data_IF_179909627363
#
_entry.id   IF_179909627363
#
_cell.length_a   1.000
_cell.length_b   1.000
_cell.length_c   1.000
_cell.angle_alpha   90.00
_cell.angle_beta   90.00
_cell.angle_gamma   90.00
#
_symmetry.space_group_name_H-M   'P 1'
#
loop_
_entity.id
_entity.type
_entity.pdbx_description
1 polymer ?
#
# COMPACT_ATOMS: atom_id res chain seq x y z
N UNK A 1 4.76 67.04 -0.98
CA UNK A 1 3.95 66.43 0.29
C UNK A 1 3.55 65.04 0.78
N UNK A 2 2.63 64.63 -0.06
CA UNK A 2 2.24 63.51 -0.44
C UNK A 2 3.00 62.53 -0.28
N UNK A 3 3.82 62.54 -0.96
CA UNK A 3 4.92 61.43 -1.61
C UNK A 3 5.95 60.91 -0.63
N UNK A 4 6.49 62.40 0.41
CA UNK A 4 7.32 62.37 1.37
C UNK A 4 6.21 61.49 3.15
N UNK A 5 5.11 61.60 3.05
CA UNK A 5 4.33 61.19 3.84
C UNK A 5 4.04 59.38 3.71
N UNK A 6 3.83 59.29 2.40
CA UNK A 6 3.87 58.14 2.23
C UNK A 6 5.27 56.94 2.17
N UNK A 7 6.23 57.99 1.93
CA UNK A 7 7.58 56.79 2.65
C UNK A 7 7.58 56.82 3.80
N UNK A 8 7.41 58.01 4.69
CA UNK A 8 7.67 58.17 6.08
C UNK A 8 6.40 56.77 6.68
N UNK A 9 5.31 57.11 6.24
CA UNK A 9 4.53 56.07 6.48
C UNK A 9 4.76 54.43 6.73
N UNK A 10 5.04 54.37 5.27
CA UNK A 10 5.25 52.95 5.16
C UNK A 10 6.83 52.37 5.99
N UNK A 11 8.10 53.38 6.22
CA UNK A 11 8.84 53.45 6.54
C UNK A 11 9.24 52.86 7.77
N UNK A 12 7.98 53.88 8.67
CA UNK A 12 7.78 54.03 9.82
C UNK A 12 6.93 52.32 9.96
N UNK A 13 6.28 52.31 9.11
CA UNK A 13 5.86 51.01 9.43
C UNK A 13 6.47 49.47 9.75
N UNK A 14 7.50 49.59 8.32
CA UNK A 14 8.01 48.78 8.19
C UNK A 14 9.23 48.32 9.77
N UNK A 15 9.50 49.43 9.77
CA UNK A 15 10.73 49.56 11.01
C UNK A 15 9.90 49.22 11.97
N UNK A 16 8.96 49.43 12.47
CA UNK A 16 7.77 49.01 13.46
C UNK A 16 7.77 47.30 13.67
N UNK A 17 7.13 47.08 12.52
CA UNK A 17 7.10 45.11 12.17
C UNK A 17 8.75 44.52 12.06
N UNK A 18 9.17 45.10 11.54
CA UNK A 18 10.94 44.43 11.59
C UNK A 18 11.81 44.38 12.98
N UNK A 19 11.34 45.70 13.63
CA UNK A 19 12.07 45.20 15.48
C UNK A 19 10.87 44.31 16.21
N UNK A 20 9.47 44.73 15.81
CA UNK A 20 8.80 43.38 16.49
C UNK A 20 8.87 41.91 16.01
N UNK A 21 9.48 41.55 14.95
CA UNK A 21 9.90 40.50 14.46
C UNK A 21 10.96 40.17 14.91
N UNK A 22 12.16 40.68 15.01
CA UNK A 22 13.81 40.42 15.61
C UNK A 22 13.30 40.48 17.12
N UNK A 23 12.39 41.84 17.86
CA UNK A 23 12.28 41.13 19.03
C UNK A 23 11.19 39.54 18.94
N UNK A 24 10.55 39.54 18.56
CA UNK A 24 9.70 38.20 18.52
C UNK A 24 11.10 36.87 18.36
N UNK A 25 11.48 36.74 17.19
CA UNK A 25 12.86 36.30 16.77
C UNK A 25 14.00 35.99 18.64
N UNK A 26 14.05 36.91 18.47
CA UNK A 26 15.16 36.97 19.85
C UNK A 26 14.56 36.79 20.82
N UNK A 27 13.19 36.36 21.50
CA UNK A 27 12.90 36.21 22.65
C UNK A 27 12.00 35.51 22.38
N UNK A 28 11.82 34.29 21.19
CA UNK A 28 10.86 33.59 21.31
C UNK A 28 11.35 32.61 20.79
N UNK A 29 12.92 32.16 19.97
CA UNK A 29 13.52 31.15 19.52
C UNK A 29 13.99 29.96 19.91
N UNK A 30 13.23 29.69 20.49
CA UNK A 30 13.27 28.07 21.22
C UNK A 30 14.96 27.30 20.66
N UNK A 31 15.87 27.50 20.84
CA UNK A 31 16.50 26.69 20.24
C UNK A 31 16.73 24.98 20.44
N UNK A 32 16.63 24.69 19.47
CA UNK A 32 16.54 23.12 19.06
C UNK A 32 18.06 22.06 20.21
N UNK A 33 17.20 21.58 20.95
CA UNK A 33 17.78 20.64 21.62
C UNK A 33 18.92 19.93 20.97
N UNK A 34 20.02 19.25 21.80
CA UNK A 34 21.09 18.14 21.15
C UNK A 34 20.21 17.10 20.77
N UNK A 35 19.63 16.30 21.20
CA UNK A 35 18.74 14.96 20.64
C UNK A 35 18.02 16.01 19.54
N UNK A 36 17.48 16.81 19.37
CA UNK A 36 16.92 17.29 17.89
C UNK A 36 17.25 17.38 17.05
N UNK A 37 18.96 18.04 17.32
CA UNK A 37 19.85 18.32 16.25
C UNK A 37 19.96 17.00 15.41
N UNK A 38 20.82 16.28 16.64
CA UNK A 38 21.39 15.11 16.21
C UNK A 38 20.29 14.09 15.34
N UNK A 39 18.70 13.89 15.48
CA UNK A 39 17.74 13.54 15.10
C UNK A 39 17.62 13.94 13.53
N UNK A 40 17.33 15.78 13.26
CA UNK A 40 17.71 16.21 12.28
C UNK A 40 18.38 15.72 11.28
N UNK A 41 19.61 15.34 11.72
CA UNK A 41 20.88 15.17 11.14
C UNK A 41 20.79 13.92 10.08
N UNK A 42 20.11 12.86 11.12
CA UNK A 42 19.76 11.17 10.49
C UNK A 42 18.66 11.34 9.27
N UNK A 43 17.67 12.13 9.32
CA UNK A 43 16.59 11.98 8.59
C UNK A 43 16.20 12.14 7.38
N UNK A 44 15.81 12.02 6.36
CA UNK A 44 15.80 12.03 5.10
C UNK A 44 15.85 13.47 4.46
N UNK A 45 15.77 14.55 4.63
CA UNK A 45 15.17 15.39 4.44
C UNK A 45 13.92 15.75 3.76
N UNK A 46 12.70 14.37 3.14
CA UNK A 46 12.16 14.81 2.22
C UNK A 46 10.34 15.24 2.49
N UNK A 47 10.59 15.96 4.03
CA UNK A 47 9.55 16.55 4.25
C UNK A 47 7.97 15.82 3.93
N UNK A 48 7.91 14.26 3.74
CA UNK A 48 6.69 13.56 2.75
C UNK A 48 5.46 13.86 3.56
N UNK A 49 5.21 13.75 4.94
CA UNK A 49 4.49 13.78 5.76
C UNK A 49 3.90 12.54 6.26
N UNK A 50 4.37 11.71 5.85
CA UNK A 50 4.49 9.95 5.91
C UNK A 50 4.39 9.36 7.33
N UNK A 51 5.27 10.03 8.54
CA UNK A 51 5.13 9.72 9.57
C UNK A 51 4.30 10.66 10.56
N UNK A 52 3.30 10.81 9.99
CA UNK A 52 1.90 12.03 10.90
C UNK A 52 2.72 13.46 10.56
N UNK A 53 3.75 13.92 11.06
CA UNK A 53 4.44 15.20 10.94
C UNK A 53 4.21 16.12 9.51
N UNK A 54 4.51 17.50 9.64
CA UNK A 54 4.47 17.77 8.60
C UNK A 54 5.83 18.24 7.41
N UNK A 55 6.82 17.81 8.64
CA UNK A 55 8.69 18.12 7.73
C UNK A 55 9.17 17.11 9.03
N UNK A 56 10.76 17.04 8.29
CA UNK A 56 11.89 15.86 9.42
C UNK A 56 12.05 16.83 10.35
N UNK A 57 11.75 18.08 10.60
CA UNK A 57 12.27 18.90 11.77
C UNK A 57 11.16 18.97 12.64
N UNK A 58 10.12 19.02 12.66
CA UNK A 58 8.95 19.00 13.19
C UNK A 58 8.92 17.55 14.08
N UNK A 59 9.00 16.63 13.16
CA UNK A 59 8.91 15.09 13.73
C UNK A 59 10.25 14.84 14.45
N UNK A 60 11.33 15.78 14.22
CA UNK A 60 12.86 15.44 15.23
C UNK A 60 12.36 16.45 16.35
N UNK A 61 12.10 17.62 16.42
CA UNK A 61 11.12 18.14 17.46
C UNK A 61 10.23 17.22 18.23
N UNK A 62 8.89 16.13 17.92
CA UNK A 62 8.28 15.97 18.44
C UNK A 62 8.42 14.33 19.28
N UNK A 63 9.85 13.49 18.29
CA UNK A 63 10.43 12.30 18.89
C UNK A 63 11.78 13.14 20.31
N UNK A 64 12.41 14.37 20.24
CA UNK A 64 13.22 15.14 21.35
C UNK A 64 12.32 15.14 22.57
N UNK A 65 10.84 15.68 22.63
CA UNK A 65 9.81 15.94 23.07
C UNK A 65 9.26 14.93 23.91
N UNK A 66 8.76 14.07 23.05
CA UNK A 66 8.04 12.37 23.71
C UNK A 66 9.10 11.92 24.62
N UNK A 67 10.21 11.62 24.35
CA UNK A 67 11.32 11.11 24.76
C UNK A 67 11.34 9.37 24.98
N UNK A 68 10.32 9.02 24.36
CA UNK A 68 9.96 7.67 23.83
C UNK A 68 9.61 7.33 22.80
N UNK A 69 9.36 6.11 22.14
CA UNK A 69 9.07 5.54 20.70
C UNK A 69 7.46 6.59 20.26
N UNK A 70 7.92 7.24 19.38
CA UNK A 70 6.42 7.73 19.12
C UNK A 70 5.83 7.77 17.05
N UNK A 71 6.96 7.03 16.61
CA UNK A 71 7.34 7.25 15.20
C UNK A 71 8.12 6.31 14.52
N UNK A 72 7.60 6.14 13.28
CA UNK A 72 8.44 5.28 12.21
C UNK A 72 8.31 6.80 11.37
N UNK A 73 9.94 6.18 10.58
CA UNK A 73 9.86 7.37 9.15
C UNK A 73 9.91 6.35 7.84
N UNK A 74 8.71 6.31 7.35
CA UNK A 74 8.51 5.45 6.20
C UNK A 74 9.68 5.48 4.87
N UNK A 75 10.29 6.57 5.18
CA UNK A 75 11.12 6.96 3.94
C UNK A 75 12.50 6.28 4.05
N UNK A 76 12.73 6.38 5.65
CA UNK A 76 14.02 5.71 6.67
C UNK A 76 14.15 4.52 6.54
N UNK A 77 13.17 3.93 6.91
CA UNK A 77 12.81 2.33 7.35
C UNK A 77 13.59 2.17 8.33
N UNK A 78 14.12 0.64 8.30
CA UNK A 78 14.36 0.09 10.14
C UNK A 78 16.03 0.53 10.01
N UNK A 79 16.93 1.05 9.14
CA UNK A 79 17.99 1.51 9.66
C UNK A 79 18.02 2.82 10.32
N UNK A 80 17.42 3.79 9.55
CA UNK A 80 16.64 5.45 10.67
C UNK A 80 16.09 4.96 12.01
N UNK A 81 15.11 4.22 11.68
CA UNK A 81 14.72 3.62 13.18
C UNK A 81 15.73 3.02 14.34
N UNK A 82 16.64 2.23 13.91
CA UNK A 82 17.25 1.74 14.34
C UNK A 82 18.50 3.08 15.12
N UNK A 83 18.98 3.96 14.30
CA UNK A 83 19.74 5.54 14.84
C UNK A 83 18.36 6.36 15.66
N UNK A 84 17.27 6.30 15.61
CA UNK A 84 16.45 6.83 16.01
C UNK A 84 16.35 6.52 17.21
N UNK A 85 16.41 5.06 17.52
CA UNK A 85 16.33 4.58 18.92
C UNK A 85 17.23 4.55 19.74
N UNK A 86 18.33 4.52 18.88
CA UNK A 86 20.03 4.84 19.78
C UNK A 86 20.02 5.92 20.33
N UNK A 87 19.70 7.02 20.08
CA UNK A 87 20.08 8.21 19.75
C UNK A 87 18.67 8.67 21.38
N UNK A 88 17.46 8.13 21.47
CA UNK A 88 16.91 8.23 22.12
C UNK A 88 16.77 7.23 23.61
N UNK A 89 17.44 6.28 23.36
CA UNK A 89 17.41 5.02 24.27
C UNK A 89 16.67 4.34 24.40
N UNK A 90 15.42 3.64 23.16
CA UNK A 90 14.64 3.05 23.22
C UNK A 90 14.48 2.28 22.26
N UNK A 91 13.61 0.67 22.40
CA UNK A 91 13.64 0.53 21.69
C UNK A 91 13.03 0.29 20.22
N UNK A 92 13.56 -0.13 19.38
CA UNK A 92 13.00 -0.13 18.08
C UNK A 92 11.79 -0.56 18.17
N UNK A 93 10.99 0.61 16.44
CA UNK A 93 9.60 0.17 16.40
C UNK A 93 9.19 -0.96 15.81
N UNK A 94 8.65 -1.75 16.10
CA UNK A 94 7.81 -3.12 15.39
C UNK A 94 7.49 -2.29 14.08
N UNK A 95 7.45 -1.82 13.09
CA UNK A 95 6.66 -0.94 11.90
C UNK A 95 7.16 -2.00 10.74
N UNK A 96 5.92 -2.57 10.33
CA UNK A 96 6.14 -3.02 8.94
C UNK A 96 6.69 -2.09 7.58
N UNK A 97 7.05 -2.51 7.12
CA UNK A 97 7.25 -1.70 5.88
C UNK A 97 5.86 -1.98 4.67
N UNK A 98 5.74 -0.64 4.28
CA UNK A 98 4.48 0.06 3.46
C UNK A 98 4.70 0.20 2.15
N UNK A 99 3.75 -0.29 1.46
CA UNK A 99 3.73 0.63 -0.22
C UNK A 99 2.65 0.56 -0.33
N UNK A 100 2.56 1.18 -1.38
CA UNK A 100 1.24 1.60 -2.31
C UNK A 100 0.93 1.04 -3.24
N UNK A 101 -0.75 0.61 -3.20
CA UNK A 101 -1.53 -0.23 -4.66
C UNK A 101 -2.80 0.64 -4.67
N UNK A 102 -2.46 0.06 -6.08
CA UNK A 102 -3.91 1.33 -6.92
C UNK A 102 -5.43 0.04 -6.44
N UNK A 103 -6.08 0.72 -6.03
CA UNK A 103 -7.34 0.04 -5.46
C UNK A 103 -8.23 0.32 -7.04
N UNK A 104 -7.63 0.26 -8.30
CA UNK A 104 -8.74 0.39 -9.30
C UNK A 104 -7.86 -0.79 -10.61
N UNK A 105 -8.75 -1.26 -11.07
CA UNK A 105 -8.44 -2.13 -12.57
C UNK A 105 -9.01 -1.85 -13.75
N UNK A 106 -9.84 -0.75 -13.56
CA UNK A 106 -10.51 -0.12 -15.02
C UNK A 106 -10.05 1.16 -16.07
N UNK A 107 -9.28 -0.02 -16.57
CA UNK A 107 -8.23 0.57 -17.94
C UNK A 107 -9.62 1.13 -18.49
N UNK A 108 -9.07 2.09 -19.66
CA UNK A 108 -9.77 2.59 -20.89
C UNK A 108 -10.32 1.63 -21.17
N UNK A 109 -10.20 0.02 -21.55
CA UNK A 109 -11.04 -0.86 -21.94
C UNK A 109 -12.08 -1.58 -21.09
N UNK A 110 -11.67 -1.82 -19.84
CA UNK A 110 -12.69 -1.73 -18.73
C UNK A 110 -13.59 -0.78 -18.50
N UNK A 111 -13.69 0.04 -18.31
CA UNK A 111 -14.52 0.94 -17.71
C UNK A 111 -14.71 2.24 -18.64
N UNK A 112 -15.91 2.04 -18.53
CA UNK A 112 -16.24 3.33 -19.77
C UNK A 112 -16.37 4.88 -18.91
N UNK A 113 -16.45 5.77 -19.68
CA UNK A 113 -16.29 7.03 -19.82
C UNK A 113 -17.64 7.42 -20.19
N UNK A 114 -18.56 8.90 -19.56
CA UNK A 114 -19.40 9.73 -19.78
C UNK A 114 -19.18 10.69 -20.54
N UNK A 115 -18.58 11.43 -20.68
CA UNK A 115 -18.11 12.44 -21.97
C UNK A 115 -16.00 12.32 -21.91
N UNK A 116 -16.34 13.22 -23.10
CA UNK A 116 -14.58 13.14 -23.04
C UNK A 116 -13.92 14.66 -22.04
N UNK A 117 -13.22 14.58 -21.71
CA UNK A 117 -12.48 15.37 -20.74
C UNK A 117 -11.68 16.20 -21.44
N UNK A 118 -11.63 17.78 -22.07
CA UNK A 118 -10.97 18.47 -22.24
C UNK A 118 -10.33 19.59 -21.57
N UNK A 119 -9.34 19.37 -20.56
CA UNK A 119 -9.31 20.04 -20.13
C UNK A 119 -7.51 20.19 -19.06
N UNK A 120 -7.58 20.86 -18.44
CA UNK A 120 -6.12 20.55 -17.58
C UNK A 120 -5.82 18.97 -16.99
N UNK A 121 -5.06 18.30 -17.58
CA UNK A 121 -4.33 17.14 -16.87
C UNK A 121 -4.07 16.59 -15.76
N UNK A 122 -5.20 17.00 -15.23
CA UNK A 122 -4.83 16.92 -13.37
C UNK A 122 -6.21 16.17 -12.72
N UNK A 123 -5.91 15.44 -12.07
CA UNK A 123 -6.91 14.39 -11.32
C UNK A 123 -7.66 14.94 -10.29
N UNK A 124 -7.01 15.95 -9.72
CA UNK A 124 -8.11 17.39 -8.91
C UNK A 124 -9.19 18.38 -9.84
N UNK A 125 -8.76 18.73 -11.17
CA UNK A 125 -9.24 19.47 -11.97
C UNK A 125 -10.55 18.48 -12.45
N UNK A 126 -9.70 17.40 -12.53
CA UNK A 126 -11.08 16.79 -13.52
C UNK A 126 -11.77 16.06 -12.46
N UNK A 127 -11.65 15.58 -11.38
CA UNK A 127 -12.36 15.54 -10.17
C UNK A 127 -13.72 16.58 -9.77
N UNK A 128 -13.16 17.52 -9.66
CA UNK A 128 -14.25 18.91 -9.59
C UNK A 128 -15.06 18.89 -10.80
N UNK A 129 -14.95 18.50 -11.79
CA UNK A 129 -16.18 18.56 -13.52
C UNK A 129 -16.67 17.27 -13.06
N UNK A 130 -17.80 17.10 -12.22
CA UNK A 130 -19.01 15.75 -12.45
C UNK A 130 -18.27 14.79 -11.34
N UNK A 131 -17.48 15.02 -10.56
CA UNK A 131 -16.85 13.50 -10.57
C UNK A 131 -16.11 12.88 -12.14
N UNK A 132 -15.46 13.43 -12.76
CA UNK A 132 -14.62 13.40 -13.83
C UNK A 132 -15.51 12.52 -14.76
N UNK A 133 -14.61 12.34 -16.22
CA UNK A 133 -15.46 11.75 -17.41
C UNK A 133 -15.78 10.42 -16.78
N UNK A 134 -14.60 9.63 -16.19
CA UNK A 134 -14.63 7.53 -16.15
C UNK A 134 -16.35 7.83 -15.55
N UNK A 135 -16.98 6.69 -16.23
CA UNK A 135 -17.89 6.05 -15.49
C UNK A 135 -18.36 5.82 -13.88
N UNK A 136 -17.44 5.41 -12.94
CA UNK A 136 -16.90 5.21 -11.77
C UNK A 136 -16.71 6.43 -11.19
N UNK A 137 -17.24 6.97 -10.31
CA UNK A 137 -16.77 7.91 -9.72
C UNK A 137 -15.73 7.87 -8.44
N UNK A 138 -15.58 6.44 -7.92
CA UNK A 138 -14.51 5.70 -7.32
C UNK A 138 -13.31 5.54 -8.03
N UNK A 139 -12.92 5.28 -9.38
CA UNK A 139 -12.63 4.35 -10.41
C UNK A 139 -10.74 5.76 -10.34
N UNK A 140 -10.04 5.08 -11.03
CA UNK A 140 -8.73 6.22 -10.99
C UNK A 140 -9.02 6.58 -12.39
N UNK A 141 -9.01 8.01 -12.29
CA UNK A 141 -9.05 9.08 -13.84
C UNK A 141 -7.65 9.13 -14.44
N UNK A 142 -6.72 8.88 -14.39
CA UNK A 142 -5.60 8.24 -15.04
C UNK A 142 -4.82 9.74 -15.53
N UNK A 143 -4.86 11.40 -14.88
CA UNK A 143 -3.83 12.45 -15.04
C UNK A 143 -2.88 12.49 -14.47
N UNK A 144 -2.23 11.30 -13.82
CA UNK A 144 -0.97 11.38 -12.94
C UNK A 144 -0.28 11.76 -12.22
N UNK A 145 -0.99 12.35 -11.61
CA UNK A 145 -0.85 13.91 -10.40
C UNK A 145 0.14 12.63 -9.60
N UNK A 146 -0.34 11.70 -9.12
CA UNK A 146 0.33 10.05 -8.14
C UNK A 146 2.06 9.87 -8.77
N UNK A 147 2.00 9.84 -10.10
CA UNK A 147 3.47 10.29 -10.71
C UNK A 147 3.94 11.23 -10.31
N UNK A 148 3.61 12.41 -10.49
CA UNK A 148 4.32 13.82 -10.51
C UNK A 148 4.62 14.19 -8.78
N UNK A 149 4.09 13.54 -7.93
CA UNK A 149 3.96 13.63 -6.47
C UNK A 149 5.45 12.51 -5.77
N UNK A 150 5.57 11.83 -7.08
CA UNK A 150 6.16 10.40 -6.67
C UNK A 150 7.77 10.62 -6.45
N UNK A 151 8.68 11.25 -4.84
CA UNK A 151 9.92 11.56 -5.16
C UNK A 151 10.71 10.79 -5.34
N UNK A 152 10.53 9.08 -5.08
CA UNK A 152 11.10 7.75 -5.62
C UNK A 152 11.29 7.59 -7.02
N UNK A 153 10.24 8.07 -8.39
CA UNK A 153 10.11 7.32 -9.18
C UNK A 153 9.60 6.08 -9.15
N UNK A 154 8.67 5.84 -8.00
CA UNK A 154 8.18 4.56 -7.85
C UNK A 154 6.73 4.17 -8.65
N UNK A 155 6.34 5.96 -9.07
CA UNK A 155 5.17 5.11 -10.32
C UNK A 155 5.22 5.80 -11.29
N UNK A 156 5.14 4.94 -12.30
CA UNK A 156 4.39 5.42 -13.99
C UNK A 156 3.14 4.97 -14.02
N UNK A 157 2.94 5.85 -14.92
CA UNK A 157 1.52 6.16 -15.99
C UNK A 157 1.82 4.89 -17.11
N UNK A 158 1.03 4.03 -16.96
CA UNK A 158 0.75 3.11 -18.30
C UNK A 158 -0.25 3.54 -19.31
N UNK A 159 0.02 3.20 -20.49
CA UNK A 159 -0.58 4.24 -21.70
C UNK A 159 -2.17 3.29 -21.52
N UNK A 160 -2.52 2.27 -20.50
CA UNK A 160 -4.14 2.19 -20.49
C UNK A 160 -4.54 2.79 -19.32
N UNK A 161 -3.94 4.18 -18.74
CA UNK A 161 -4.67 5.40 -18.02
C UNK A 161 -4.43 4.61 -16.45
N UNK A 162 -3.49 3.42 -15.66
CA UNK A 162 -3.43 3.50 -14.81
C UNK A 162 -2.15 3.60 -14.34
N UNK A 163 -1.96 3.81 -12.90
CA UNK A 163 -0.23 4.26 -12.65
C UNK A 163 -0.03 2.31 -12.22
N UNK A 164 1.16 2.03 -12.83
CA UNK A 164 2.00 0.97 -12.42
C UNK A 164 3.22 1.43 -11.17
N UNK A 165 2.80 1.03 -9.86
CA UNK A 165 3.51 0.99 -8.76
C UNK A 165 5.03 -0.11 -8.90
N UNK A 166 6.27 0.36 -8.47
CA UNK A 166 7.60 -0.10 -8.35
C UNK A 166 7.52 -0.96 -6.67
N UNK A 167 7.40 -1.67 -6.36
CA UNK A 167 7.83 -2.04 -4.95
C UNK A 167 8.45 -2.34 -4.04
N UNK A 168 9.91 -1.95 -5.29
CA UNK A 168 11.26 -2.38 -4.37
C UNK A 168 11.86 -0.47 -4.30
N UNK A 169 10.80 0.27 -5.34
CA UNK A 169 11.49 1.91 -4.95
C UNK A 169 10.31 2.19 -3.89
N UNK A 170 9.47 2.03 -4.13
CA UNK A 170 8.34 2.42 -3.24
C UNK A 170 8.84 2.62 -1.21
N UNK A 171 8.72 3.48 -1.09
CA UNK A 171 9.24 3.57 0.20
C UNK A 171 7.65 4.16 1.19
N UNK A 172 6.20 3.86 1.20
CA UNK A 172 5.55 3.54 1.29
C UNK A 172 4.87 5.19 2.12
N UNK A 173 5.63 6.44 1.44
CA UNK A 173 5.92 7.88 2.40
C UNK A 173 4.56 8.45 2.12
N UNK A 174 3.00 8.15 1.51
CA UNK A 174 2.00 8.37 1.42
C UNK A 174 1.81 9.55 0.68
N UNK A 175 2.38 10.09 0.25
CA UNK A 175 2.02 11.18 -0.78
C UNK A 175 1.02 11.16 -1.54
N UNK A 176 1.54 9.88 -2.69
CA UNK A 176 0.06 9.59 -3.62
C UNK A 176 -0.44 9.52 -3.14
N UNK A 177 -1.41 9.07 -2.11
CA UNK A 177 -2.23 8.65 -1.22
C UNK A 177 -3.27 10.00 -0.93
N UNK A 178 -2.71 11.17 -0.08
CA UNK A 178 -2.87 12.31 0.06
C UNK A 178 -3.12 13.06 -1.19
N UNK A 179 -2.44 13.24 -2.20
CA UNK A 179 -2.87 13.51 -3.63
C UNK A 179 -3.89 12.98 -3.97
N UNK A 180 -4.40 11.82 -4.15
CA UNK A 180 -5.34 11.21 -5.04
C UNK A 180 -6.58 11.75 -4.35
N UNK A 181 -7.45 12.66 -5.62
CA UNK A 181 -8.98 13.27 -5.00
C UNK A 181 -9.95 12.03 -4.78
N UNK A 182 -9.43 10.65 -5.05
CA UNK A 182 -10.59 9.76 -5.08
C UNK A 182 -10.37 8.45 -3.37
N UNK A 183 -9.10 8.43 -2.84
CA UNK A 183 -8.77 7.19 -2.41
C UNK A 183 -8.88 6.12 -2.93
N UNK A 184 -8.06 5.83 -4.23
CA UNK A 184 -7.79 4.77 -5.29
C UNK A 184 -6.38 4.44 -4.98
N UNK A 185 -5.42 5.40 -4.40
CA UNK A 185 -4.46 4.42 -4.18
C UNK A 185 -4.45 4.29 -2.38
N UNK A 186 -3.74 3.37 -1.87
CA UNK A 186 -3.92 3.22 -0.64
C UNK A 186 -2.30 2.05 0.08
N UNK A 187 -1.97 2.60 0.91
CA UNK A 187 -0.77 2.08 1.57
C UNK A 187 -0.95 0.65 2.25
N UNK A 188 -0.69 -0.40 1.66
CA UNK A 188 -0.42 -1.92 2.75
C UNK A 188 0.91 -2.28 2.74
N UNK A 189 0.83 -2.83 4.10
CA UNK A 189 1.97 -3.83 4.23
C UNK A 189 2.70 -4.70 3.19
N UNK A 190 4.28 -4.34 2.91
CA UNK A 190 4.81 -4.92 2.05
C UNK A 190 4.14 -6.63 1.85
N UNK A 191 4.10 -7.13 3.22
CA UNK A 191 4.00 -9.06 3.33
C UNK A 191 2.60 -8.79 2.95
N UNK A 192 1.56 -7.89 2.47
CA UNK A 192 0.59 -8.13 1.97
C UNK A 192 0.13 -8.27 0.02
N UNK A 193 0.64 -9.33 -0.18
CA UNK A 193 0.90 -10.22 -1.63
C UNK A 193 -0.73 -9.78 -2.39
N UNK A 194 -1.59 -10.11 -1.76
CA UNK A 194 -3.15 -10.29 -2.20
C UNK A 194 -4.09 -8.89 -1.37
N UNK A 195 -4.85 -8.28 -2.60
CA UNK A 195 -5.38 -7.43 -2.40
C UNK A 195 -6.68 -7.26 -3.34
N UNK A 196 -8.25 -6.56 -3.17
CA UNK A 196 -8.94 -6.49 -3.77
C UNK A 196 -8.39 -4.98 -4.10
N UNK A 197 -8.14 -4.92 -5.96
CA UNK A 197 -7.81 -3.63 -6.75
C UNK A 197 -9.04 -3.32 -7.12
N UNK A 198 -10.54 -2.44 -6.30
CA UNK A 198 -11.54 -2.22 -6.90
C UNK A 198 -11.71 -0.80 -5.51
N UNK A 199 -12.22 0.20 -5.81
CA UNK A 199 -12.72 1.15 -4.81
C UNK A 199 -14.28 1.28 -4.73
N UNK A 200 -14.66 0.70 -5.76
CA UNK A 200 -16.28 1.62 -5.79
C UNK A 200 -17.32 0.68 -4.89
N UNK A 201 -18.19 2.05 -4.25
CA UNK A 201 -19.22 1.47 -3.25
C UNK A 201 -20.63 1.25 -3.65
N UNK A 202 -20.67 1.58 -5.45
CA UNK A 202 -21.99 1.49 -5.99
C UNK A 202 -22.56 -0.02 -6.07
N UNK A 203 -23.76 0.29 -5.97
CA UNK A 203 -24.62 -1.44 -6.29
C UNK A 203 -23.74 -2.13 -7.63
N UNK A 204 -24.06 -3.67 -7.14
CA UNK A 204 -23.40 -4.30 -8.24
C UNK A 204 -24.35 -4.09 -9.96
N UNK A 205 -25.51 -3.63 -9.97
CA UNK A 205 -26.15 -3.68 -11.52
C UNK A 205 -25.10 -2.20 -11.69
N UNK A 206 -24.96 -1.24 -11.50
CA UNK A 206 -24.15 0.26 -11.56
C UNK A 206 -22.69 -0.12 -12.18
N UNK A 207 -22.30 -1.19 -10.99
CA UNK A 207 -20.89 -1.48 -11.41
C UNK A 207 -20.87 -2.11 -12.60
N UNK A 208 -21.78 -3.50 -13.02
CA UNK A 208 -21.20 -4.02 -14.17
C UNK A 208 -22.18 -2.70 -15.73
N UNK A 209 -22.78 -1.93 -15.35
CA UNK A 209 -23.15 -0.99 -16.60
C UNK A 209 -21.96 0.04 -16.52
N UNK A 210 -20.73 0.39 -15.72
CA UNK A 210 -19.97 0.95 -16.03
C UNK A 210 -18.42 0.42 -15.84
N UNK A 211 -18.62 -0.54 -15.40
CA UNK A 211 -16.94 -1.29 -15.28
C UNK A 211 -16.90 -2.79 -15.20
N UNK A 212 -16.43 -3.54 -16.31
CA UNK A 212 -16.12 -5.43 -16.61
C UNK A 212 -15.38 -5.79 -15.24
N UNK A 213 -14.79 -4.89 -14.75
CA UNK A 213 -13.85 -5.99 -13.85
C UNK A 213 -14.01 -5.13 -12.17
N UNK A 214 -15.08 -4.48 -11.88
CA UNK A 214 -15.45 -4.44 -10.65
C UNK A 214 -15.77 -5.06 -9.29
N UNK A 215 -15.91 -4.80 -8.59
CA UNK A 215 -16.44 -5.64 -7.43
C UNK A 215 -17.94 -5.25 -7.43
N UNK A 216 -18.25 -6.20 -7.34
CA UNK A 216 -20.31 -6.70 -7.14
C UNK A 216 -20.34 -7.05 -5.73
N UNK A 217 -19.95 -7.26 -4.45
CA UNK A 217 -20.39 -7.19 -3.42
C UNK A 217 -20.62 -8.92 -2.99
N UNK A 218 -20.67 -9.72 -4.21
CA UNK A 218 -21.26 -11.05 -3.96
C UNK A 218 -20.80 -12.24 -3.07
N UNK A 219 -20.19 -11.73 -2.08
CA UNK A 219 -19.57 -12.64 -0.51
C UNK A 219 -18.96 -13.72 -1.23
N UNK A 220 -18.40 -14.09 -2.68
CA UNK A 220 -17.88 -15.71 -2.66
C UNK A 220 -16.36 -15.47 -2.11
N UNK A 221 -15.45 -14.03 -2.09
CA UNK A 221 -14.47 -14.13 -1.64
C UNK A 221 -14.22 -14.52 -0.17
N UNK A 222 -15.12 -13.52 0.17
CA UNK A 222 -15.86 -13.69 2.21
C UNK A 222 -15.90 -15.26 2.23
N UNK A 223 -17.14 -15.94 1.72
CA UNK A 223 -17.28 -16.90 1.83
C UNK A 223 -16.43 -18.58 2.08
N UNK A 224 -15.37 -18.05 0.81
CA UNK A 224 -14.32 -19.23 0.52
C UNK A 224 -13.07 -18.61 1.12
N UNK A 225 -12.68 -17.89 2.06
CA UNK A 225 -11.66 -17.70 2.58
C UNK A 225 -11.25 -18.51 4.23
N UNK A 226 -10.23 -19.08 4.07
CA UNK A 226 -10.07 -20.21 5.05
C UNK A 226 -9.80 -19.92 6.42
N UNK A 227 -9.18 -18.61 6.08
CA UNK A 227 -8.84 -17.38 6.99
C UNK A 227 -9.81 -16.24 8.02
N UNK A 228 -10.81 -16.32 7.03
CA UNK A 228 -11.81 -15.35 7.24
C UNK A 228 -11.44 -13.62 7.23
N UNK A 229 -10.24 -13.68 6.44
CA UNK A 229 -9.43 -12.50 6.55
C UNK A 229 -10.25 -11.16 5.56
N UNK A 230 -11.67 -11.65 5.02
CA UNK A 230 -12.21 -10.92 3.63
C UNK A 230 -13.62 -10.75 4.49
N UNK A 231 -14.09 -9.32 4.71
CA UNK A 231 -15.18 -8.73 4.58
C UNK A 231 -15.96 -8.06 3.48
N UNK A 232 -17.00 -8.19 3.27
CA UNK A 232 -17.84 -7.08 2.51
C UNK A 232 -18.79 -6.36 2.99
N UNK A 233 -18.86 -5.25 2.90
CA UNK A 233 -19.19 -4.09 3.72
C UNK A 233 -19.17 -2.51 2.76
N UNK A 234 -20.52 -2.19 2.48
CA UNK A 234 -20.29 -0.64 1.78
C UNK A 234 -20.39 -0.92 0.57
N UNK A 235 -21.40 -2.57 -0.44
CA UNK A 235 -20.82 -2.75 -1.63
C UNK A 235 -19.27 -3.42 -2.13
N UNK A 236 -18.13 -3.07 -1.34
CA UNK A 236 -16.99 -3.46 -1.31
C UNK A 236 -16.41 -4.46 -0.26
N UNK A 237 -15.55 -5.23 -1.29
CA UNK A 237 -14.38 -6.21 -0.22
C UNK A 237 -13.45 -5.30 -0.29
N UNK A 238 -13.08 -6.10 1.54
CA UNK A 238 -12.00 -5.44 1.64
C UNK A 238 -11.05 -6.96 2.78
N UNK A 239 -9.91 -6.81 1.99
CA UNK A 239 -8.61 -7.79 2.91
C UNK A 239 -8.18 -7.05 4.10
N UNK A 240 -8.15 -7.92 5.21
CA UNK A 240 -7.26 -7.35 6.08
C UNK A 240 -6.16 -8.16 6.46
N UNK A 241 -4.70 -7.12 6.03
CA UNK A 241 -3.22 -7.71 6.31
C UNK A 241 -3.28 -8.12 7.35
N UNK A 242 -3.68 -8.24 8.54
CA UNK A 242 -3.52 -8.43 9.65
C UNK A 242 -3.54 -10.02 10.08
N UNK A 243 -4.72 -11.02 9.01
CA UNK A 243 -5.73 -11.82 9.30
C UNK A 243 -4.65 -12.75 7.69
N UNK A 244 -4.65 -12.13 7.08
CA UNK A 244 -4.37 -12.26 5.59
C UNK A 244 -3.19 -12.99 5.16
N UNK A 245 -3.24 -14.87 5.22
CA UNK A 245 -2.09 -15.63 5.00
C UNK A 245 -1.40 -15.82 3.38
N UNK A 246 -2.61 -14.66 2.62
CA UNK A 246 -2.05 -14.64 1.05
C UNK A 246 -2.67 -15.86 0.77
N UNK A 247 -3.38 -16.96 0.67
CA UNK A 247 -3.85 -17.72 0.00
C UNK A 247 -4.30 -18.12 -1.59
N UNK A 248 -4.50 -17.06 -1.63
CA UNK A 248 -5.13 -16.95 -3.53
C UNK A 248 -6.68 -17.43 -3.98
N UNK A 249 -7.18 -18.66 -3.07
CA UNK A 249 -8.29 -18.19 -3.03
C UNK A 249 -9.58 -17.80 -3.63
N UNK A 250 -9.32 -16.45 -2.82
CA UNK A 250 -10.43 -15.24 -3.08
C UNK A 250 -9.56 -15.01 -4.54
N UNK A 251 -8.93 -14.69 -5.17
CA UNK A 251 -8.62 -14.64 -6.58
C UNK A 251 -9.19 -15.40 -7.51
N UNK A 252 -9.42 -16.44 -7.11
CA UNK A 252 -9.83 -17.95 -7.97
C UNK A 252 -11.29 -18.17 -8.19
N UNK A 253 -11.74 -17.36 -6.77
CA UNK A 253 -13.21 -17.20 -6.60
C UNK A 253 -14.22 -16.22 -7.34
N UNK A 254 -13.15 -14.98 -7.64
CA UNK A 254 -13.91 -13.77 -7.95
C UNK A 254 -14.17 -14.02 -9.42
N UNK A 255 -15.26 -13.69 -9.50
CA UNK A 255 -16.01 -13.59 -10.54
C UNK A 255 -15.45 -12.86 -11.56
N UNK A 256 -15.39 -11.88 -11.39
CA UNK A 256 -15.05 -10.45 -11.89
C UNK A 256 -13.50 -10.29 -12.23
N UNK A 257 -12.89 -11.06 -11.57
CA UNK A 257 -11.80 -11.23 -11.26
C UNK A 257 -10.84 -9.31 -10.78
N UNK A 258 -11.40 -9.00 -9.94
CA UNK A 258 -10.56 -7.86 -9.21
C UNK A 258 -9.42 -7.94 -7.94
N UNK A 259 -9.43 -8.63 -7.89
CA UNK A 259 -8.82 -8.95 -6.83
C UNK A 259 -7.46 -9.57 -7.41
N UNK A 260 -6.14 -8.76 -7.27
CA UNK A 260 -4.79 -9.16 -7.57
C UNK A 260 -3.93 -9.97 -6.62
N UNK A 261 -2.82 -10.32 -7.51
CA UNK A 261 -1.50 -10.83 -6.39
C UNK A 261 -0.53 -10.06 -7.10
N UNK A 262 0.22 -9.82 -6.00
CA UNK A 262 2.08 -8.90 -6.75
C UNK A 262 2.91 -9.82 -6.00
N UNK A 263 2.74 -10.60 -5.64
CA UNK A 263 3.74 -11.94 -5.60
C UNK A 263 4.37 -12.21 -7.12
N UNK A 264 5.47 -12.20 -7.61
CA UNK A 264 6.42 -12.42 -8.61
C UNK A 264 6.51 -13.88 -9.04
N UNK A 265 6.63 -14.46 -7.84
CA UNK A 265 6.18 -16.06 -7.67
C UNK A 265 5.62 -16.83 -6.85
N UNK A 266 4.86 -17.36 -6.96
CA UNK A 266 4.67 -18.61 -5.95
C UNK A 266 5.04 -20.26 -6.23
N UNK A 267 5.13 -20.08 -4.34
CA UNK A 267 5.53 -21.99 -4.20
C UNK A 267 4.48 -22.53 -4.81
N UNK A 268 4.97 -24.24 -4.57
CA UNK A 268 3.99 -25.38 -5.56
C UNK A 268 4.52 -25.82 -4.06
N UNK A 269 3.73 -26.70 -4.02
CA UNK A 269 3.05 -27.92 -2.91
C UNK A 269 3.93 -29.57 -3.63
N UNK A 270 5.20 -29.75 -2.37
CA UNK A 270 5.82 -31.01 -3.44
C UNK A 270 5.31 -32.23 -2.22
N UNK A 271 5.18 -33.08 -2.42
CA UNK A 271 5.15 -34.36 -1.76
C UNK A 271 6.04 -35.08 -1.88
N UNK A 272 6.71 -35.38 -0.39
CA UNK A 272 7.98 -36.43 -0.67
C UNK A 272 8.01 -38.09 -0.07
N UNK A 273 8.40 -38.80 0.18
CA UNK A 273 8.41 -40.36 0.61
C UNK A 273 8.15 -40.48 1.57
N UNK A 274 7.62 -39.83 2.50
CA UNK A 274 6.85 -39.90 3.99
C UNK A 274 5.68 -39.63 3.76
N UNK A 275 4.75 -39.72 2.99
CA UNK A 275 3.51 -39.64 2.94
C UNK A 275 2.79 -40.71 2.57
N UNK A 276 2.10 -41.23 3.66
CA UNK A 276 1.29 -42.06 4.04
C UNK A 276 -0.18 -42.42 3.33
N UNK A 277 -0.28 -41.67 2.36
CA UNK A 277 -1.57 -41.64 1.10
C UNK A 277 -2.89 -41.83 2.40
N UNK A 278 -2.80 -41.01 2.88
CA UNK A 278 -4.29 -40.52 4.13
C UNK A 278 -5.08 -39.77 3.67
N UNK A 279 -5.10 -39.82 2.23
CA UNK A 279 -6.03 -37.95 1.28
C UNK A 279 -6.41 -37.08 2.53
N UNK A 280 -5.74 -36.52 3.32
CA UNK A 280 -6.15 -35.11 4.02
C UNK A 280 -5.78 -34.39 3.27
N UNK A 281 -4.57 -33.74 2.56
CA UNK A 281 -4.18 -32.80 1.86
C UNK A 281 -5.41 -33.08 0.58
N UNK A 282 -5.64 -33.82 0.23
CA UNK A 282 -6.95 -33.74 -1.10
C UNK A 282 -7.87 -33.24 -0.74
N UNK A 283 -8.44 -33.33 0.59
CA UNK A 283 -9.65 -32.90 0.89
C UNK A 283 -9.71 -31.30 1.54
N UNK A 284 -8.54 -31.00 1.61
CA UNK A 284 -7.98 -29.31 1.52
C UNK A 284 -7.76 -28.28 0.40
N UNK A 285 -7.78 -29.35 -0.86
CA UNK A 285 -6.96 -28.81 -1.69
C UNK A 285 -8.28 -28.17 -2.28
N UNK A 286 -8.07 -26.86 -2.65
CA UNK A 286 -9.38 -25.59 -3.23
C UNK A 286 -9.40 -25.53 -4.55
N UNK A 287 -8.56 -26.26 -5.42
CA UNK A 287 -8.05 -26.73 -7.01
C UNK A 287 -8.11 -28.36 -7.25
N UNK A 288 -8.12 -29.16 -6.26
CA UNK A 288 -8.32 -30.56 -6.93
C UNK A 288 -6.53 -30.73 -7.46
N UNK A 289 -5.68 -30.31 -7.19
CA UNK A 289 -4.30 -30.48 -7.54
C UNK A 289 -3.69 -31.50 -6.89
N UNK A 290 -3.78 -32.22 -6.46
CA UNK A 290 -3.63 -33.50 -5.45
C UNK A 290 -4.31 -34.53 -5.77
N UNK A 291 -3.44 -35.45 -6.83
CA UNK A 291 -3.65 -37.04 -7.61
C UNK A 291 -2.74 -37.96 -6.65
N UNK A 292 -3.99 -39.31 -6.11
CA UNK A 292 -3.20 -40.46 -5.85
C UNK A 292 -4.70 -40.91 -5.24
N UNK A 293 -4.40 -42.91 -4.91
CA UNK A 293 -5.13 -43.44 -4.18
C UNK A 293 -4.89 -43.43 -2.89
N UNK A 294 -5.83 -44.19 -2.05
CA UNK A 294 -5.59 -43.91 -0.46
C UNK A 294 -4.68 -45.10 -0.34
N UNK A 295 -3.67 -44.87 0.73
CA UNK A 295 -2.07 -45.71 1.17
C UNK A 295 -1.16 -45.51 0.14
N UNK A 296 -1.43 -44.94 -1.00
CA UNK A 296 -0.01 -44.74 -2.14
C UNK A 296 0.30 -43.11 -1.90
N UNK A 297 1.59 -42.55 -2.14
CA UNK A 297 2.18 -41.31 -2.68
C UNK A 297 1.41 -40.32 -3.26
N UNK A 298 0.53 -39.95 -2.78
CA UNK A 298 -0.01 -38.82 -3.57
C UNK A 298 1.11 -37.61 -4.55
N UNK A 299 0.46 -37.08 -5.19
CA UNK A 299 1.18 -36.13 -6.34
C UNK A 299 0.53 -35.37 -6.50
N UNK A 300 1.31 -33.73 -6.76
CA UNK A 300 1.10 -32.47 -7.02
C UNK A 300 0.92 -32.01 -8.50
N UNK A 301 0.02 -31.92 -9.16
CA UNK A 301 -0.41 -31.25 -10.38
C UNK A 301 0.16 -29.59 -10.43
N UNK A 302 1.49 -29.20 -10.32
CA UNK A 302 2.13 -28.25 -10.43
C UNK A 302 0.95 -26.70 -10.98
N UNK A 303 0.73 -27.02 -12.46
CA UNK A 303 -0.31 -26.31 -13.11
C UNK A 303 -1.15 -25.46 -11.93
N UNK A 304 -2.69 -26.83 -11.95
CA UNK A 304 -3.23 -26.49 -10.55
C UNK A 304 -2.75 -25.66 -9.21
N UNK A 305 -1.47 -25.99 -8.61
CA UNK A 305 -1.45 -25.62 -7.69
C UNK A 305 -1.69 -24.42 -6.74
N UNK A 306 -1.76 -23.29 -7.49
CA UNK A 306 -2.06 -21.90 -6.71
C UNK A 306 -0.78 -21.34 -5.31
N UNK A 307 0.02 -22.55 -4.84
CA UNK A 307 0.49 -22.01 -3.42
C UNK A 307 -0.59 -21.28 -2.51
N UNK A 308 -1.68 -22.21 -1.99
CA UNK A 308 -1.93 -22.16 -0.91
C UNK A 308 -1.24 -22.45 0.64
N UNK A 309 -0.60 -23.31 0.45
CA UNK A 309 0.21 -24.35 2.00
C UNK A 309 -1.12 -24.50 2.62
N UNK A 310 -2.90 -24.82 2.19
CA UNK A 310 -3.69 -25.77 2.96
C UNK A 310 -2.87 -26.65 3.28
N UNK A 311 -2.47 -27.86 2.11
CA UNK A 311 -2.34 -29.20 2.25
C UNK A 311 -1.09 -29.44 3.29
N UNK A 312 -0.28 -28.42 3.04
CA UNK A 312 1.12 -28.31 3.98
C UNK A 312 0.60 -28.38 5.87
N UNK A 313 -0.06 -27.21 5.81
CA UNK A 313 -0.21 -26.95 6.88
C UNK A 313 -1.46 -28.15 7.88
N UNK A 314 -1.80 -29.14 6.89
CA UNK A 314 -2.57 -29.76 7.33
C UNK A 314 -2.02 -31.24 7.88
N UNK A 315 -0.58 -31.46 6.83
CA UNK A 315 0.12 -32.73 6.90
C UNK A 315 0.62 -33.42 7.82
N UNK A 316 0.20 -34.15 8.88
CA UNK A 316 0.43 -34.73 10.38
C UNK A 316 1.78 -35.09 10.22
N UNK A 317 2.18 -35.92 8.88
CA UNK A 317 3.54 -36.48 8.73
C UNK A 317 4.15 -36.07 7.73
N UNK A 318 4.12 -34.34 7.85
CA UNK A 318 5.59 -33.79 7.74
C UNK A 318 5.82 -34.08 6.10
N UNK A 319 5.09 -34.37 5.29
CA UNK A 319 5.56 -34.87 4.05
C UNK A 319 5.29 -34.10 3.18
N UNK A 320 4.51 -33.32 2.81
CA UNK A 320 4.59 -32.33 2.33
C UNK A 320 5.87 -30.74 2.32
N UNK A 321 5.99 -29.96 1.51
CA UNK A 321 6.74 -29.32 1.68
C UNK A 321 6.24 -27.53 0.43
N UNK A 322 6.91 -26.53 0.53
CA UNK A 322 6.45 -25.58 -0.48
C UNK A 322 7.66 -24.89 -1.31
N UNK A 323 8.03 -25.49 -1.89
CA UNK A 323 9.27 -25.35 -3.01
C UNK A 323 8.63 -23.93 -4.23
N UNK A 324 9.54 -23.75 -4.92
CA UNK A 324 9.63 -22.66 -6.15
C UNK A 324 9.06 -21.01 -5.96
N UNK A 325 9.52 -20.68 -4.99
CA UNK A 325 9.35 -19.33 -4.69
C UNK A 325 11.04 -18.87 -4.31
N UNK A 326 11.41 -17.95 -5.22
CA UNK A 326 12.84 -17.57 -5.08
C UNK A 326 11.95 -16.52 -3.90
N UNK A 327 12.79 -16.83 -2.91
CA UNK A 327 12.37 -16.60 -1.63
C UNK A 327 12.06 -16.74 -0.08
N UNK A 328 11.31 -18.00 -0.48
CA UNK A 328 11.47 -19.27 0.73
C UNK A 328 13.29 -19.31 0.99
N UNK A 329 13.76 -19.07 1.99
CA UNK A 329 15.14 -19.31 1.92
C UNK A 329 15.36 -20.85 2.37
N UNK A 330 15.76 -21.79 1.72
CA UNK A 330 16.51 -22.54 2.09
C UNK A 330 17.93 -22.12 2.26
N UNK A 331 18.63 -22.06 3.16
CA UNK A 331 20.43 -21.90 3.03
C UNK A 331 20.58 -23.66 2.90
N UNK A 332 21.42 -23.63 2.09
CA UNK A 332 21.72 -25.19 1.91
C UNK A 332 20.74 -25.95 1.13
N UNK A 333 20.99 -26.28 -0.44
CA UNK A 333 21.56 -27.26 -0.77
C UNK A 333 22.54 -26.22 -2.33
N UNK A 334 24.02 -26.14 -2.06
CA UNK A 334 24.41 -26.19 -3.14
C UNK A 334 24.59 -27.03 -4.38
N UNK A 335 24.16 -26.61 -5.71
CA UNK A 335 25.15 -27.16 -6.91
C UNK A 335 25.03 -26.20 -7.87
#
# INVERSE_FOLDING_TARGET
MTVIIAVVVLGGLGLILGLGLTFAYTKLAVTPSEVERNLIQILPGTNCGGCGYPGCKAFAAALAKSGKSAGFCPVGGEEIDKKISEILGVAPSEVKPMVAVLRCRGDKNKAKERFIYDGLMDCVAADLIQKGNKGCEYGCLGYGNCERVCPFDAIKMGDDGLPRIADDKCTGCGLCVKECPRDVLELVPKTQKVYVACNSRLKAPLVKKVCSIGCIACKLCEKNCPYGAIKVENNLARIDPAVCENATICILKCPTKCIVDKAASRPRAMIGTNCTGCEECKSVCPTDAITGEKGEQHKVNLPKCIGCALCYKKCEYNAITMAFSLGYSEKAVAV
#
